data_IF_189143595741
#
_entry.id   IF_189143595741
#
_cell.length_a   1.000
_cell.length_b   1.000
_cell.length_c   1.000
_cell.angle_alpha   90.00
_cell.angle_beta   90.00
_cell.angle_gamma   90.00
#
_symmetry.space_group_name_H-M   'P 1'
#
loop_
_entity.id
_entity.type
_entity.pdbx_description
1 polymer ?
#
# COMPACT_ATOMS: atom_id res chain seq x y z
N UNK A 1 -14.31 -14.75 9.10
CA UNK A 1 -13.69 -13.59 9.14
C UNK A 1 -13.73 -12.44 8.29
N UNK A 2 -14.52 -11.60 8.17
CA UNK A 2 -15.08 -10.93 6.92
C UNK A 2 -14.18 -9.80 7.11
N UNK A 3 -13.18 -8.91 6.31
CA UNK A 3 -12.45 -8.04 6.14
C UNK A 3 -13.26 -7.35 5.15
N UNK A 4 -13.95 -5.84 5.53
CA UNK A 4 -14.11 -5.34 5.07
C UNK A 4 -13.09 -4.04 4.03
N UNK A 5 -12.95 -3.97 3.29
CA UNK A 5 -11.73 -3.14 2.00
C UNK A 5 -12.06 -1.46 2.87
N UNK A 6 -11.25 -1.36 2.90
CA UNK A 6 -11.12 0.54 3.10
C UNK A 6 -10.72 1.04 2.49
N UNK A 7 -12.07 1.90 1.02
CA UNK A 7 -12.04 2.58 -0.03
C UNK A 7 -11.57 3.78 0.31
N UNK A 8 -11.38 4.44 0.86
CA UNK A 8 -11.15 6.02 0.98
C UNK A 8 -9.62 6.30 1.09
N UNK A 9 -9.23 5.71 0.01
CA UNK A 9 -7.64 5.66 -0.14
C UNK A 9 -7.44 7.64 -0.84
N UNK A 10 -6.27 8.31 0.00
CA UNK A 10 -5.45 9.01 -0.56
C UNK A 10 -4.22 9.03 -0.83
N UNK A 11 -3.92 9.92 -1.69
CA UNK A 11 -2.72 9.83 -2.20
C UNK A 11 -1.43 10.59 -1.66
N UNK A 12 -0.03 9.73 -1.04
CA UNK A 12 0.84 10.08 -0.44
C UNK A 12 1.34 11.44 -0.76
N UNK A 13 1.39 11.58 -2.40
CA UNK A 13 2.23 12.88 -2.58
C UNK A 13 1.88 13.73 -3.12
N UNK A 14 -0.05 14.28 -3.10
CA UNK A 14 -0.28 14.95 -3.30
C UNK A 14 -1.73 15.35 -2.44
N UNK A 15 -2.10 14.39 -1.39
CA UNK A 15 -3.07 14.31 -0.23
C UNK A 15 -4.45 13.82 -1.07
N UNK A 16 -4.77 13.67 -2.44
CA UNK A 16 -6.01 13.49 -3.25
C UNK A 16 -6.48 12.22 -3.28
N UNK A 17 -7.65 12.13 -2.88
CA UNK A 17 -8.63 10.94 -3.20
C UNK A 17 -7.64 10.02 -4.52
N UNK A 18 -7.50 8.64 -4.08
CA UNK A 18 -7.42 7.71 -4.96
C UNK A 18 -8.30 7.25 -5.70
N UNK A 19 -8.72 6.60 -6.78
CA UNK A 19 -10.16 6.08 -7.63
C UNK A 19 -9.52 4.93 -7.87
N UNK A 20 -10.03 3.53 -8.38
CA UNK A 20 -9.53 2.60 -8.89
C UNK A 20 -9.60 2.63 -10.66
N UNK A 21 -8.73 2.57 -10.81
CA UNK A 21 -8.53 2.26 -12.53
C UNK A 21 -7.85 1.11 -12.77
N UNK A 22 -9.14 -0.40 -13.19
CA UNK A 22 -8.39 -1.06 -13.82
C UNK A 22 -7.65 -2.11 -12.26
N UNK A 23 -6.66 -2.81 -12.22
CA UNK A 23 -5.71 -2.95 -11.47
C UNK A 23 -4.58 -2.08 -10.75
N UNK A 24 -5.23 -0.61 -10.95
CA UNK A 24 -3.99 0.68 -10.38
C UNK A 24 -5.22 1.40 -9.69
N UNK A 25 -4.79 2.15 -8.24
CA UNK A 25 -4.91 3.01 -7.99
C UNK A 25 -4.47 4.73 -8.46
N UNK A 26 -5.53 5.62 -9.33
CA UNK A 26 -4.67 6.63 -9.44
C UNK A 26 -5.49 7.98 -9.00
N UNK A 27 -4.83 9.13 -8.23
CA UNK A 27 -5.31 10.85 -8.03
C UNK A 27 -5.64 11.39 -9.79
N UNK A 28 -6.02 12.26 -9.41
CA UNK A 28 -6.79 13.59 -10.93
C UNK A 28 -4.97 13.70 -10.93
N UNK A 29 -4.05 14.00 -10.34
CA UNK A 29 -2.84 14.77 -10.44
C UNK A 29 -2.00 13.72 -11.49
N UNK A 30 -2.43 12.35 -11.20
CA UNK A 30 -1.71 11.36 -11.99
C UNK A 30 -1.20 9.89 -11.64
N UNK A 31 -0.79 10.39 -10.77
CA UNK A 31 -0.09 9.40 -9.63
C UNK A 31 -0.72 7.92 -9.32
N UNK A 32 -0.20 7.35 -9.94
CA UNK A 32 -0.85 5.61 -9.95
C UNK A 32 0.26 4.54 -9.17
N UNK A 33 -0.77 3.87 -8.67
CA UNK A 33 -0.12 2.81 -8.04
C UNK A 33 -0.60 1.00 -7.75
N UNK A 34 0.06 0.17 -8.48
CA UNK A 34 -0.45 -0.85 -8.72
C UNK A 34 -0.91 -1.63 -7.86
N UNK A 35 -2.10 -2.59 -7.84
CA UNK A 35 -2.45 -3.59 -6.73
C UNK A 35 -0.98 -5.11 -7.11
N UNK A 36 -0.82 -5.48 -5.97
CA UNK A 36 -0.18 -6.36 -5.87
C UNK A 36 -0.99 -8.01 -6.02
N UNK A 37 -0.32 -9.04 -6.75
CA UNK A 37 -0.97 -10.04 -6.97
C UNK A 37 -1.52 -10.71 -5.78
N UNK A 38 -1.10 -10.39 -4.58
CA UNK A 38 -1.85 -10.73 -3.40
C UNK A 38 -2.89 -9.69 -2.52
N UNK A 39 -3.57 -8.70 -3.80
CA UNK A 39 -4.36 -8.14 -3.77
C UNK A 39 -4.22 -6.84 -2.69
N UNK A 40 -2.83 -6.60 -2.17
CA UNK A 40 -2.88 -5.09 -1.43
C UNK A 40 -1.80 -4.42 -2.81
N UNK A 41 -2.17 -2.22 -2.16
CA UNK A 41 -1.46 -1.82 -2.82
C UNK A 41 -1.01 -1.23 -1.51
N UNK A 42 0.82 -0.61 -2.21
CA UNK A 42 1.60 -0.30 -1.90
C UNK A 42 1.78 1.50 -2.08
N UNK A 43 1.32 2.15 -1.14
CA UNK A 43 1.60 3.63 -0.85
C UNK A 43 2.87 4.25 -0.48
N UNK A 44 3.81 3.49 -0.50
CA UNK A 44 4.78 4.18 0.13
C UNK A 44 5.84 4.74 -1.35
N UNK A 45 6.19 6.17 -1.14
CA UNK A 45 6.41 6.74 -2.18
C UNK A 45 7.87 6.15 -2.69
N UNK A 46 8.09 6.33 -3.93
CA UNK A 46 9.45 5.74 -4.85
C UNK A 46 10.76 5.57 -4.35
N UNK A 47 11.05 7.00 -3.40
CA UNK A 47 12.17 6.86 -2.63
C UNK A 47 12.49 6.17 -1.06
N UNK A 48 11.48 5.88 -0.63
CA UNK A 48 11.37 5.22 0.47
C UNK A 48 11.33 3.69 0.67
N UNK A 49 10.92 2.83 -0.84
CA UNK A 49 11.05 1.26 -1.13
C UNK A 49 11.98 0.11 -0.79
N UNK A 50 13.32 0.80 -0.49
CA UNK A 50 14.13 0.31 -0.54
C UNK A 50 15.14 0.96 1.12
N UNK A 51 14.42 1.57 2.15
CA UNK A 51 15.03 1.99 3.46
C UNK A 51 15.55 0.96 3.30
N UNK A 52 16.92 1.11 4.16
CA UNK A 52 18.07 0.12 4.88
C UNK A 52 17.11 -0.47 6.36
N UNK A 53 16.47 0.23 6.98
CA UNK A 53 15.70 -0.22 7.70
C UNK A 53 14.30 -0.01 7.91
N UNK A 54 13.76 -1.44 7.35
CA UNK A 54 12.79 -1.44 7.31
C UNK A 54 12.52 -2.29 8.79
N UNK A 55 11.23 -1.45 9.12
CA UNK A 55 11.06 -1.58 10.81
C UNK A 55 10.48 -2.65 11.19
N UNK A 56 9.92 -3.58 10.37
CA UNK A 56 9.27 -5.18 10.41
C UNK A 56 10.48 -5.67 9.58
N UNK A 57 11.32 -6.71 9.70
CA UNK A 57 11.97 -8.18 9.64
C UNK A 57 10.83 -8.95 9.33
N UNK A 58 11.34 -9.80 8.30
CA UNK A 58 10.34 -11.08 8.00
C UNK A 58 10.32 -12.04 9.06
N UNK A 59 11.40 -12.44 9.75
CA UNK A 59 11.68 -13.30 11.41
C UNK A 59 10.60 -12.24 12.29
N UNK A 60 10.46 -10.90 12.75
CA UNK A 60 9.76 -10.44 13.57
C UNK A 60 8.70 -10.91 13.28
N UNK A 61 7.75 -10.49 11.96
CA UNK A 61 6.57 -10.61 11.53
C UNK A 61 6.39 -12.25 11.85
N UNK A 62 6.96 -12.86 11.50
CA UNK A 62 6.65 -14.07 11.65
C UNK A 62 6.61 -14.70 13.43
N UNK A 63 7.20 -14.22 14.36
CA UNK A 63 7.32 -14.32 15.53
C UNK A 63 5.95 -14.20 15.90
N UNK A 64 5.37 -12.87 15.50
CA UNK A 64 4.19 -12.25 15.97
C UNK A 64 2.76 -13.08 15.30
N UNK A 65 2.87 -14.01 14.48
CA UNK A 65 2.04 -14.61 13.90
C UNK A 65 1.99 -15.95 14.24
N UNK A 66 2.68 -16.23 15.20
CA UNK A 66 3.05 -17.86 15.91
C UNK A 66 1.81 -18.17 17.10
N UNK A 67 1.36 -17.12 17.84
CA UNK A 67 0.88 -16.81 18.85
C UNK A 67 -0.68 -16.03 18.51
#
# INVERSE_FOLDING_TARGET
>A
MSITPFQALACPLDGEPLHVAGNTWRCAAGHSFDIAKQGYVNLLPVQQKRSHDPGDSKAMVAARQRF
#
